data_IF_108829583673
#
_entry.id   IF_108829583673
#
_cell.length_a   1.000
_cell.length_b   1.000
_cell.length_c   1.000
_cell.angle_alpha   90.00
_cell.angle_beta   90.00
_cell.angle_gamma   90.00
#
_symmetry.space_group_name_H-M   'P 1'
#
loop_
_entity.id
_entity.type
_entity.pdbx_description
1 polymer ?
#
# COMPACT_ATOMS: atom_id res chain seq x y z
N UNK A 1 3.71 -2.82 -4.61
CA UNK A 1 3.31 -2.48 -3.23
C UNK A 1 4.81 -2.00 -1.94
N UNK A 2 4.39 -0.65 -2.68
CA UNK A 2 5.65 -0.13 -1.58
C UNK A 2 5.66 -0.17 -0.46
N UNK A 3 4.81 -0.40 0.56
CA UNK A 3 4.82 -0.61 1.84
C UNK A 3 5.49 -2.00 2.35
N UNK A 4 5.18 -3.33 1.24
CA UNK A 4 6.18 -4.13 1.55
C UNK A 4 7.56 -3.69 1.23
N UNK A 5 7.49 -3.21 0.51
CA UNK A 5 9.40 -2.72 0.20
C UNK A 5 9.90 -2.31 1.67
N UNK A 6 9.01 -1.41 1.98
CA UNK A 6 9.36 -0.45 3.05
C UNK A 6 9.09 -1.18 4.23
N UNK A 7 8.57 -2.25 4.74
CA UNK A 7 8.81 -3.46 5.87
C UNK A 7 9.88 -3.84 5.13
N UNK A 8 10.22 -5.22 4.64
CA UNK A 8 11.61 -5.76 4.03
C UNK A 8 12.37 -5.13 4.65
N UNK A 9 13.03 -3.88 4.27
CA UNK A 9 14.11 -2.75 5.08
C UNK A 9 13.94 -2.54 5.79
N UNK A 10 12.88 -3.10 7.19
CA UNK A 10 12.61 -2.52 8.26
C UNK A 10 12.25 -0.97 8.86
N UNK A 11 12.15 -0.61 7.85
CA UNK A 11 11.27 0.80 7.59
C UNK A 11 10.08 1.44 8.26
N UNK A 12 10.25 0.43 9.35
CA UNK A 12 8.61 0.23 10.11
C UNK A 12 7.72 2.01 9.89
N UNK A 13 8.54 2.49 10.25
CA UNK A 13 7.69 3.92 10.21
C UNK A 13 7.02 4.42 8.80
N UNK A 14 7.84 4.38 8.11
CA UNK A 14 7.73 4.91 6.58
C UNK A 14 6.78 3.57 5.81
N UNK A 15 6.97 2.43 6.10
CA UNK A 15 6.27 1.58 5.40
C UNK A 15 4.81 1.38 6.26
N UNK A 16 4.26 1.34 7.45
CA UNK A 16 3.30 1.69 8.29
C UNK A 16 2.21 3.14 7.49
N UNK A 17 3.12 3.90 7.24
CA UNK A 17 2.46 5.56 6.70
C UNK A 17 2.18 5.44 4.88
N UNK A 18 2.63 4.61 4.63
CA UNK A 18 2.76 4.24 2.80
C UNK A 18 1.55 2.76 2.85
N UNK A 19 1.42 2.19 4.05
CA UNK A 19 0.19 1.35 3.81
C UNK A 19 -1.07 1.74 4.61
N UNK A 20 -0.97 2.56 5.41
CA UNK A 20 -2.63 3.52 5.99
C UNK A 20 -2.80 4.32 4.60
N UNK A 21 -1.44 5.00 3.72
CA UNK A 21 -1.93 5.42 2.56
C UNK A 21 -2.76 5.01 1.35
N UNK A 22 -2.20 3.90 1.14
CA UNK A 22 -2.98 2.77 0.30
C UNK A 22 -4.17 2.57 0.37
N UNK A 23 -4.29 1.64 2.06
CA UNK A 23 -5.46 1.82 2.63
C UNK A 23 -6.73 2.51 2.00
N UNK A 24 -6.29 3.52 2.75
CA UNK A 24 -7.41 5.19 2.75
C UNK A 24 -7.50 5.28 0.98
N UNK A 25 -6.41 5.20 -0.08
CA UNK A 25 -6.91 5.04 -1.64
C UNK A 25 -7.53 4.19 -2.06
N UNK A 26 -7.53 3.36 -1.15
CA UNK A 26 -8.27 2.14 -1.71
C UNK A 26 -9.74 1.79 -0.97
N UNK A 27 -10.09 2.27 0.00
CA UNK A 27 -11.37 2.74 0.69
C UNK A 27 -12.10 3.86 0.00
N UNK A 28 -11.57 4.85 -1.08
CA UNK A 28 -12.05 5.67 -1.83
C UNK A 28 -12.91 5.04 -2.96
N UNK A 29 -12.51 3.36 -3.34
CA UNK A 29 -13.16 3.27 -4.26
C UNK A 29 -14.20 2.09 -3.74
N UNK A 30 -14.62 2.23 -2.21
CA UNK A 30 -15.96 1.59 -1.71
C UNK A 30 -17.33 2.05 -2.31
N UNK A 31 -17.66 3.06 -2.72
CA UNK A 31 -18.65 3.78 -3.50
C UNK A 31 -18.73 3.46 -4.65
N UNK A 32 -17.71 3.32 -5.51
CA UNK A 32 -18.09 2.88 -6.55
C UNK A 32 -18.17 1.00 -6.99
N UNK A 33 -17.60 0.41 -6.22
CA UNK A 33 -17.62 -0.85 -5.97
C UNK A 33 -18.49 -1.61 -5.80
N UNK A 34 -19.43 -0.81 -4.76
CA UNK A 34 -20.54 -0.70 -4.51
C UNK A 34 -22.13 -0.87 -5.31
N UNK A 35 -21.93 0.15 -6.35
CA UNK A 35 -22.43 0.44 -7.36
C UNK A 35 -22.19 -0.78 -8.68
N UNK A 36 -20.91 -1.18 -8.71
CA UNK A 36 -20.29 -2.15 -10.05
C UNK A 36 -20.87 -3.53 -9.05
N UNK A 37 -20.68 -3.57 -8.45
CA UNK A 37 -21.50 -4.91 -8.19
C UNK A 37 -23.35 -5.34 -8.02
N UNK A 38 -23.89 -4.00 -7.89
CA UNK A 38 -25.22 -4.68 -8.69
C UNK A 38 -25.40 -4.76 -9.97
N UNK A 39 -24.28 -3.70 -10.65
CA UNK A 39 -24.53 -4.17 -11.86
C UNK A 39 -23.98 -5.22 -12.94
N UNK A 40 -23.06 -6.02 -12.01
CA UNK A 40 -22.35 -6.98 -12.46
C UNK A 40 -21.84 -8.36 -11.69
N UNK A 41 -22.05 -9.35 -12.13
CA UNK A 41 -21.98 -10.24 -11.44
C UNK A 41 -20.52 -10.52 -11.73
N UNK A 42 -19.61 -10.66 -10.12
CA UNK A 42 -18.01 -10.08 -10.69
C UNK A 42 -17.31 -11.17 -11.10
N UNK A 43 -18.13 -13.00 -10.85
CA UNK A 43 -17.47 -14.11 -10.57
C UNK A 43 -17.49 -14.53 -12.48
N UNK A 44 -17.68 -13.61 -12.94
CA UNK A 44 -17.74 -14.01 -14.71
C UNK A 44 -17.35 -13.32 -16.06
N UNK A 45 -16.69 -12.34 -15.37
CA UNK A 45 -16.86 -10.83 -16.09
C UNK A 45 -15.22 -10.62 -16.40
N UNK A 46 -14.84 -10.77 -17.74
CA UNK A 46 -13.37 -10.10 -18.24
C UNK A 46 -13.08 -8.59 -17.74
N UNK A 47 -12.17 -7.91 -17.42
CA UNK A 47 -12.08 -5.98 -17.60
C UNK A 47 -12.55 -5.70 -18.75
N UNK A 48 -12.31 -6.18 -19.67
CA UNK A 48 -13.32 -5.03 -21.06
C UNK A 48 -14.69 -5.34 -20.51
N UNK A 49 -14.92 -6.03 -20.13
CA UNK A 49 -16.55 -5.92 -19.87
C UNK A 49 -16.80 -5.54 -18.73
N UNK A 50 -16.14 -5.10 -17.57
CA UNK A 50 -16.13 -4.20 -16.55
C UNK A 50 -16.04 -3.27 -16.94
N UNK A 51 -15.05 -2.53 -17.81
CA UNK A 51 -15.24 -1.33 -18.29
C UNK A 51 -16.44 -0.83 -19.12
N UNK A 52 -16.83 -1.76 -20.02
CA UNK A 52 -17.61 -1.24 -20.93
C UNK A 52 -18.86 -1.18 -20.19
N UNK A 53 -19.12 -1.74 -19.06
CA UNK A 53 -20.33 -1.82 -18.14
C UNK A 53 -20.19 -0.57 -17.50
N UNK A 54 -19.02 -0.15 -17.03
CA UNK A 54 -18.61 0.85 -16.19
C UNK A 54 -19.23 2.26 -17.34
N UNK A 55 -18.80 2.09 -18.41
CA UNK A 55 -18.87 3.09 -19.22
C UNK A 55 -20.46 3.65 -19.87
N UNK A 56 -21.40 2.50 -20.28
CA UNK A 56 -22.28 2.25 -20.33
C UNK A 56 -23.40 2.62 -19.59
N UNK A 57 -22.98 2.65 -18.43
CA UNK A 57 -24.13 2.91 -16.74
C UNK A 57 -23.76 3.88 -16.24
N UNK A 58 -23.07 4.87 -16.63
CA UNK A 58 -22.40 6.25 -16.10
C UNK A 58 -23.33 7.19 -15.43
N UNK A 59 -24.87 6.96 -15.86
CA UNK A 59 -25.87 7.11 -14.87
C UNK A 59 -26.20 6.68 -13.53
N UNK A 60 -25.68 5.45 -13.66
CA UNK A 60 -25.89 4.82 -12.03
C UNK A 60 -25.29 4.93 -10.80
N UNK A 61 -23.57 6.12 -11.26
CA UNK A 61 -23.36 6.62 -10.58
C UNK A 61 -23.50 7.73 -10.16
N UNK A 62 -22.99 7.78 -8.19
CA UNK A 62 -23.47 8.88 -8.08
C UNK A 62 -22.25 9.80 -8.36
N UNK A 63 -22.32 11.47 -8.40
CA UNK A 63 -21.11 12.18 -8.90
C UNK A 63 -19.70 11.99 -7.26
N UNK A 64 -20.50 11.22 -6.65
CA UNK A 64 -19.54 11.67 -5.65
C UNK A 64 -18.72 10.28 -5.34
N UNK A 65 -19.12 9.25 -5.92
CA UNK A 65 -18.42 7.68 -6.04
C UNK A 65 -17.66 8.08 -7.27
N UNK A 66 -17.90 8.85 -8.51
CA UNK A 66 -16.83 9.25 -9.40
C UNK A 66 -15.65 9.97 -8.83
N UNK A 67 -16.01 11.02 -8.01
CA UNK A 67 -15.31 11.83 -7.68
C UNK A 67 -13.80 10.98 -6.79
N UNK A 68 -14.79 10.24 -5.96
CA UNK A 68 -14.25 10.03 -4.57
C UNK A 68 -13.54 8.28 -5.44
N UNK A 69 -13.70 8.12 -6.35
CA UNK A 69 -13.01 6.47 -7.36
C UNK A 69 -11.77 7.39 -8.31
N UNK A 70 -11.79 8.45 -8.78
CA UNK A 70 -10.61 9.26 -9.39
C UNK A 70 -9.83 9.70 -8.56
N UNK A 71 -10.21 10.29 -7.49
CA UNK A 71 -9.18 10.96 -6.23
C UNK A 71 -8.52 9.75 -5.72
N UNK A 72 -9.45 8.33 -5.25
CA UNK A 72 -8.40 7.22 -4.95
C UNK A 72 -7.32 6.81 -5.75
N UNK A 73 -7.97 6.75 -7.15
CA UNK A 73 -7.05 6.27 -7.99
C UNK A 73 -5.48 7.33 -8.45
N UNK A 74 -5.82 8.63 -8.44
CA UNK A 74 -4.29 9.72 -8.24
C UNK A 74 -3.75 9.71 -7.21
N UNK A 75 -4.42 9.14 -5.92
CA UNK A 75 -3.92 9.21 -4.92
C UNK A 75 -2.73 7.87 -4.81
N UNK A 76 -3.27 6.80 -5.12
CA UNK A 76 -2.80 5.79 -5.30
C UNK A 76 -1.74 5.17 -6.37
N UNK A 77 -1.60 6.32 -7.62
CA UNK A 77 -0.78 6.94 -8.70
C UNK A 77 0.35 7.34 -8.37
N UNK A 78 -0.46 8.41 -7.13
CA UNK A 78 0.50 9.39 -6.49
C UNK A 78 1.75 8.46 -5.72
N UNK A 79 1.20 7.72 -4.75
CA UNK A 79 1.97 6.72 -3.72
C UNK A 79 2.88 5.93 -4.48
N UNK A 80 2.52 5.22 -5.52
CA UNK A 80 3.46 4.29 -6.30
C UNK A 80 4.57 4.99 -6.85
N UNK A 81 4.06 6.49 -7.17
CA UNK A 81 5.68 6.92 -8.54
C UNK A 81 6.52 7.98 -6.91
N UNK A 82 6.08 8.25 -6.11
CA UNK A 82 6.58 8.93 -4.80
C UNK A 82 7.63 7.82 -4.24
N UNK A 83 7.23 6.49 -3.92
CA UNK A 83 7.63 5.07 -3.49
C UNK A 83 8.99 4.89 -4.48
N UNK A 84 8.35 4.76 -6.12
CA UNK A 84 9.70 4.95 -7.06
C UNK A 84 10.70 5.51 -6.99
N UNK A 85 10.29 6.85 -6.87
CA UNK A 85 11.61 8.07 -7.53
C UNK A 85 12.06 8.28 -6.10
N UNK A 86 11.23 8.21 -4.51
CA UNK A 86 12.11 8.65 -2.92
C UNK A 86 12.81 7.67 -2.72
N UNK A 87 12.17 5.95 -3.21
CA UNK A 87 11.91 4.59 -2.07
C UNK A 87 13.79 4.77 -1.72
N UNK A 88 14.93 4.65 -2.79
CA UNK A 88 16.10 4.50 -2.84
C UNK A 88 16.73 5.68 -1.80
N UNK A 89 16.64 6.69 -1.61
CA UNK A 89 16.51 8.35 -1.17
C UNK A 89 16.37 7.50 0.31
N UNK A 90 15.23 7.36 0.80
CA UNK A 90 14.21 7.32 2.37
C UNK A 90 15.30 5.84 2.64
N UNK A 91 15.65 5.56 1.98
CA UNK A 91 16.70 3.49 2.38
C UNK A 91 17.63 4.52 3.03
N UNK A 92 18.62 5.07 2.20
CA UNK A 92 20.00 6.08 2.35
C UNK A 92 19.72 6.75 3.59
N UNK A 93 18.87 7.76 3.84
CA UNK A 93 18.75 8.48 4.87
C UNK A 93 18.98 7.28 6.08
N UNK A 94 17.84 6.33 5.77
CA UNK A 94 17.43 5.23 7.09
C UNK A 94 18.88 4.45 7.52
N UNK A 95 19.77 4.19 6.69
CA UNK A 95 20.42 3.30 6.73
C UNK A 95 21.98 3.82 7.10
N UNK A 96 21.93 5.50 7.00
CA UNK A 96 22.92 6.38 7.47
C UNK A 96 22.66 6.63 8.77
N UNK A 97 21.34 6.85 9.06
CA UNK A 97 21.10 7.23 10.44
C UNK A 97 21.33 5.88 11.69
N UNK A 98 20.68 5.33 10.77
CA UNK A 98 21.16 3.94 11.92
C UNK A 98 22.87 3.40 12.12
N UNK A 99 23.24 3.36 10.94
CA UNK A 99 24.57 2.97 11.17
C UNK A 99 25.02 4.31 12.23
N UNK A 100 25.16 5.04 11.71
CA UNK A 100 25.15 6.28 13.18
C UNK A 100 25.14 5.90 14.41
N UNK A 101 23.71 5.49 15.13
CA UNK A 101 23.22 5.24 16.17
C UNK A 101 23.85 3.98 16.99
N UNK A 102 24.39 2.96 15.35
CA UNK A 102 25.01 1.76 16.30
C UNK A 102 26.86 2.34 16.27
N UNK A 103 27.11 2.68 15.89
CA UNK A 103 28.27 3.26 15.54
C UNK A 103 28.34 4.07 17.20
N UNK A 104 27.70 4.73 17.43
CA UNK A 104 27.53 5.78 18.54
C UNK A 104 27.04 4.85 20.15
N UNK A 105 27.17 3.78 19.68
CA UNK A 105 26.25 2.83 20.96
C UNK A 105 27.58 2.27 22.03
N UNK A 106 28.41 2.63 22.38
CA UNK A 106 29.93 1.93 23.30
C UNK A 106 29.40 0.62 23.78
N UNK A 107 27.97 0.22 23.55
CA UNK A 107 27.85 -1.46 24.16
C UNK A 107 27.88 -2.17 23.06
N UNK A 108 27.94 -2.43 21.81
CA UNK A 108 28.14 -3.13 20.59
C UNK A 108 29.55 -3.92 20.86
N UNK A 109 29.75 -4.78 21.27
CA UNK A 109 31.24 -5.53 21.40
C UNK A 109 31.25 -5.98 19.97
N UNK A 110 30.40 -6.38 18.78
CA UNK A 110 30.99 -6.77 17.48
C UNK A 110 29.81 -5.87 16.38
N UNK A 111 30.78 -4.97 15.77
CA UNK A 111 30.27 -4.10 15.21
C UNK A 111 30.08 -4.58 13.65
N UNK A 112 30.45 -5.37 13.48
CA UNK A 112 30.24 -6.14 11.99
C UNK A 112 29.15 -7.22 11.62
N UNK A 113 29.00 -7.34 13.12
CA UNK A 113 27.46 -8.38 12.99
C UNK A 113 26.76 -7.71 13.20
N UNK A 114 26.30 -6.61 14.29
CA UNK A 114 25.48 -6.20 14.59
C UNK A 114 24.88 -5.10 13.05
N UNK A 115 25.91 -4.44 12.07
CA UNK A 115 25.38 -3.68 10.93
C UNK A 115 25.21 -4.88 10.34
N UNK A 116 25.65 -6.17 10.14
CA UNK A 116 25.08 -7.38 9.09
C UNK A 116 23.81 -7.80 9.43
N UNK A 117 23.35 -7.93 11.19
CA UNK A 117 22.14 -8.38 10.85
C UNK A 117 20.79 -7.06 11.30
N UNK A 118 21.32 -5.54 11.16
CA UNK A 118 20.69 -4.68 10.72
C UNK A 118 20.39 -4.16 9.42
N UNK A 119 21.25 -4.75 8.24
CA UNK A 119 20.94 -4.55 7.22
C UNK A 119 20.26 -5.16 6.56
N UNK A 120 19.88 -6.51 7.16
CA UNK A 120 19.27 -7.71 6.39
C UNK A 120 18.09 -7.36 6.03
N UNK A 121 17.47 -8.05 4.64
CA UNK A 121 15.63 -7.60 4.27
C UNK A 121 15.39 -8.95 4.92
N UNK A 122 14.13 -8.40 5.77
CA UNK A 122 13.47 -9.67 6.26
C UNK A 122 11.87 -10.03 5.38
N UNK A 123 12.06 -11.22 4.64
CA UNK A 123 11.38 -12.19 3.94
C UNK A 123 10.06 -12.44 4.61
N UNK A 124 9.60 -12.00 5.63
CA UNK A 124 8.70 -12.37 6.53
C UNK A 124 7.53 -10.74 6.26
N UNK A 125 8.65 -10.24 6.83
CA UNK A 125 7.69 -8.87 7.22
C UNK A 125 7.02 -8.31 5.17
N UNK A 126 7.86 -8.74 4.42
CA UNK A 126 7.65 -8.14 2.76
C UNK A 126 6.28 -9.06 2.60
N UNK A 127 5.93 -10.26 2.98
CA UNK A 127 4.99 -11.30 2.92
C UNK A 127 3.95 -11.18 3.15
N UNK A 128 4.17 -10.48 4.99
CA UNK A 128 2.95 -10.01 5.92
C UNK A 128 2.59 -8.58 5.18
N UNK A 129 3.22 -7.76 4.57
CA UNK A 129 3.15 -6.41 4.51
C UNK A 129 1.95 -6.79 3.22
N UNK A 130 2.82 -7.66 2.13
CA UNK A 130 1.64 -7.91 1.02
C UNK A 130 0.26 -8.51 1.12
N UNK A 131 0.17 -9.67 2.39
CA UNK A 131 -0.70 -9.86 2.29
C UNK A 131 -1.70 -8.97 3.40
N UNK A 132 -1.01 -8.31 3.80
CA UNK A 132 -2.11 -6.67 4.67
C UNK A 132 -2.43 -5.88 3.81
N UNK A 133 -1.87 -5.68 2.74
CA UNK A 133 -2.36 -4.46 1.49
C UNK A 133 -3.70 -5.63 0.68
N UNK A 134 -3.30 -6.56 0.50
CA UNK A 134 -4.45 -7.27 -0.86
C UNK A 134 -5.62 -7.38 0.40
N UNK A 135 -5.84 -7.81 1.42
CA UNK A 135 -6.34 -8.01 2.18
C UNK A 135 -7.81 -7.60 3.45
N UNK A 136 -6.70 -6.37 3.86
CA UNK A 136 -7.24 -5.53 4.77
C UNK A 136 -8.42 -4.70 4.60
N UNK A 137 -7.75 -4.11 3.26
CA UNK A 137 -8.98 -3.32 2.36
C UNK A 137 -10.51 -4.09 2.37
N UNK A 138 -9.78 -5.71 1.88
CA UNK A 138 -11.49 -6.43 1.84
C UNK A 138 -12.18 -6.77 3.19
N UNK A 139 -11.45 -7.03 4.61
CA UNK A 139 -12.14 -7.04 5.80
C UNK A 139 -12.35 -5.99 6.11
N UNK A 140 -12.08 -4.64 5.70
CA UNK A 140 -12.64 -3.15 6.42
C UNK A 140 -14.37 -3.35 5.70
N UNK A 141 -13.95 -3.51 4.43
CA UNK A 141 -15.21 -3.86 3.40
C UNK A 141 -16.13 -4.53 3.83
N UNK A 142 -15.98 -5.76 4.80
CA UNK A 142 -16.91 -6.93 5.33
C UNK A 142 -17.17 -6.26 6.26
N UNK A 143 -16.28 -5.55 7.07
CA UNK A 143 -17.36 -5.21 8.27
C UNK A 143 -18.08 -3.40 8.24
N UNK A 144 -17.93 -3.08 6.73
CA UNK A 144 -18.54 -1.82 6.81
C UNK A 144 -20.17 -2.07 6.18
N UNK A 145 -20.21 -3.36 5.44
CA UNK A 145 -21.41 -3.53 4.64
C UNK A 145 -22.38 -5.28 5.63
N UNK A 146 -22.06 -5.20 6.71
CA UNK A 146 -22.57 -5.95 7.61
C UNK A 146 -23.95 -4.62 9.25
#
# INVERSE_FOLDING_TARGET
FPSAWSFSRKMYRNGALLLILTIAAVLCFVPYQLVMETLVDSSKVTFTQYLNTAMNNLDSFTPISLIMASFGTALNLGIRIFAGIRGDWLYRCYAVEKVKAIKADDTVEDLDDELSHSGSVSIILLFAAILAEAYLPKIILGLISL
#
